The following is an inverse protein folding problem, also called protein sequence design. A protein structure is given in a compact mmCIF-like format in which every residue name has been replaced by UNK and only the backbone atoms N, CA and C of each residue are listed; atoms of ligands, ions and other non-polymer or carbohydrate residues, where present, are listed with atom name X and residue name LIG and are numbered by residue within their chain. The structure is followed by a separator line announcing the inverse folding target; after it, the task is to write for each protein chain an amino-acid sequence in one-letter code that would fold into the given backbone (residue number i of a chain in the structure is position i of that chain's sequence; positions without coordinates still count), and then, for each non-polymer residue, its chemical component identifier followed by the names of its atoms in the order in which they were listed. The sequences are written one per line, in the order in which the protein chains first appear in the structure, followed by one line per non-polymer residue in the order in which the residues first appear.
data_IF_834912141051
#
_entry.id   IF_834912141051
#
_cell.length_a   1.000
_cell.length_b   1.000
_cell.length_c   1.000
_cell.angle_alpha   90.00
_cell.angle_beta   90.00
_cell.angle_gamma   90.00
#
_symmetry.space_group_name_H-M   'P 1'
#
loop_
_entity.id
_entity.type
_entity.pdbx_description
1 polymer ?
#
# COMPACT_ATOMS: atom_id res chain seq x y z
N UNK A 1 9.28 7.49 -0.95
CA UNK A 1 6.98 7.59 -1.35
C UNK A 1 6.57 8.78 -0.95
N UNK A 2 5.18 8.99 -1.27
CA UNK A 2 4.98 10.52 -0.44
C UNK A 2 3.50 10.22 0.17
N UNK A 3 3.63 8.60 0.30
CA UNK A 3 2.39 8.19 1.32
C UNK A 3 3.09 7.26 2.49
N UNK A 4 2.31 7.40 3.79
CA UNK A 4 2.45 5.85 4.60
C UNK A 4 2.04 4.49 4.32
N UNK A 5 2.51 3.76 4.65
CA UNK A 5 1.94 2.18 4.36
C UNK A 5 0.09 2.19 4.74
N UNK A 6 -0.64 1.96 4.21
CA UNK A 6 -2.21 2.71 4.56
C UNK A 6 -2.81 0.68 5.06
N UNK A 7 -2.97 0.30 6.01
CA UNK A 7 -3.45 -0.36 6.79
C UNK A 7 -5.40 -0.75 7.12
N UNK A 8 -5.92 -1.25 5.96
CA UNK A 8 -7.49 -0.86 6.05
C UNK A 8 -7.46 -1.99 7.57
N UNK A 9 -8.48 -1.86 8.79
CA UNK A 9 -9.09 -2.71 9.00
C UNK A 9 -10.10 -2.43 10.10
N UNK A 10 -11.03 -3.86 9.81
CA UNK A 10 -12.39 -3.72 10.48
C UNK A 10 -12.85 -5.28 10.54
N UNK A 11 -13.59 -5.23 11.78
CA UNK A 11 -14.56 -6.60 11.49
C UNK A 11 -16.14 -6.31 11.37
N UNK A 12 -16.21 -7.31 10.72
CA UNK A 12 -17.48 -8.04 9.77
C UNK A 12 -18.41 -9.25 10.53
N UNK A 13 -19.64 -9.12 10.32
CA UNK A 13 -20.61 -9.87 10.82
C UNK A 13 -20.48 -10.83 8.89
N UNK A 14 -20.53 -11.99 8.56
CA UNK A 14 -20.67 -12.70 7.58
C UNK A 14 -21.36 -12.81 6.10
N UNK A 15 -22.42 -11.42 6.75
CA UNK A 15 -23.11 -10.52 5.47
C UNK A 15 -22.57 -9.34 5.59
N UNK A 16 -21.58 -8.83 5.87
CA UNK A 16 -20.36 -7.92 5.61
C UNK A 16 -20.67 -6.63 6.16
N UNK A 17 -21.74 -6.48 7.99
CA UNK A 17 -21.91 -5.36 8.55
C UNK A 17 -21.00 -5.32 9.64
N UNK A 18 -20.58 -3.44 9.79
CA UNK A 18 -20.00 -2.90 10.64
C UNK A 18 -20.71 -2.93 12.09
N UNK A 19 -22.01 -3.41 12.37
CA UNK A 19 -22.59 -2.96 13.52
C UNK A 19 -24.01 -3.11 13.24
N UNK A 20 -24.94 -3.03 13.76
CA UNK A 20 -26.13 -3.34 13.74
C UNK A 20 -27.27 -2.22 14.04
N UNK A 21 -28.48 -2.05 13.81
CA UNK A 21 -28.72 -0.21 14.15
C UNK A 21 -29.34 -0.27 15.74
N UNK A 22 -28.70 -1.17 16.78
CA UNK A 22 -28.89 -0.74 17.97
C UNK A 22 -28.14 0.47 18.51
N UNK A 23 -28.96 0.55 19.24
CA UNK A 23 -27.95 1.97 20.40
C UNK A 23 -26.77 1.15 20.85
N UNK A 24 -26.61 0.10 21.40
CA UNK A 24 -25.48 -0.82 21.80
C UNK A 24 -24.93 -1.34 20.69
N UNK A 25 -23.39 -1.29 20.60
CA UNK A 25 -22.15 -1.88 20.26
C UNK A 25 -22.16 -3.55 19.86
N UNK A 26 -22.80 -3.53 18.61
CA UNK A 26 -22.36 -5.34 18.21
C UNK A 26 -21.36 -6.17 18.34
N UNK A 27 -20.72 -6.85 19.18
CA UNK A 27 -19.59 -7.49 19.04
C UNK A 27 -19.26 -8.20 18.32
N UNK A 28 -18.64 -8.12 17.20
CA UNK A 28 -18.25 -9.03 16.18
C UNK A 28 -16.73 -9.26 16.37
N UNK A 29 -15.62 -8.96 17.50
CA UNK A 29 -14.46 -9.54 17.92
C UNK A 29 -14.61 -9.83 18.99
N UNK A 30 -13.58 -11.28 18.81
CA UNK A 30 -13.25 -11.94 20.65
C UNK A 30 -12.29 -10.83 21.51
N UNK A 31 -12.37 -12.05 22.59
CA UNK A 31 -10.58 -11.01 23.46
C UNK A 31 -9.34 -10.84 22.56
N UNK A 32 -9.32 -12.47 21.86
CA UNK A 32 -8.17 -12.83 21.38
C UNK A 32 -8.03 -11.89 20.11
N UNK A 33 -9.23 -11.29 19.48
CA UNK A 33 -9.15 -10.67 17.98
C UNK A 33 -8.53 -9.47 18.89
N UNK A 34 -9.14 -8.81 19.81
CA UNK A 34 -8.99 -7.42 20.61
C UNK A 34 -7.48 -7.23 20.95
N UNK A 35 -7.28 -8.31 21.14
CA UNK A 35 -5.87 -8.30 21.68
C UNK A 35 -4.56 -8.47 20.74
N UNK A 36 -5.24 -9.24 19.30
CA UNK A 36 -4.46 -8.40 17.83
C UNK A 36 -4.53 -7.46 17.39
N UNK A 37 -5.60 -6.79 17.58
CA UNK A 37 -5.96 -5.57 17.11
C UNK A 37 -5.08 -4.23 18.12
N UNK A 38 -4.88 -4.37 19.32
CA UNK A 38 -4.08 -3.71 20.28
C UNK A 38 -2.37 -4.31 19.69
N UNK A 39 -2.32 -5.41 19.12
CA UNK A 39 -0.56 -5.69 18.65
C UNK A 39 -0.74 -4.22 17.16
N UNK A 40 -1.59 -4.57 16.41
CA UNK A 40 -1.57 -3.75 15.00
C UNK A 40 -1.51 -2.51 15.59
N UNK A 41 -2.41 -1.92 16.49
CA UNK A 41 -2.08 -0.42 17.43
C UNK A 41 -0.91 -0.22 17.35
N UNK A 42 -0.17 -1.05 18.09
CA UNK A 42 0.73 -0.88 18.82
C UNK A 42 2.38 -1.07 17.51
N UNK A 43 2.02 -1.70 16.59
CA UNK A 43 2.84 -1.35 15.16
C UNK A 43 3.02 -0.61 14.45
N UNK A 44 2.01 0.83 14.36
CA UNK A 44 1.62 1.59 13.44
C UNK A 44 2.28 3.55 14.31
N UNK A 45 2.43 4.35 13.56
CA UNK A 45 2.83 5.71 13.72
C UNK A 45 1.02 6.16 14.02
N UNK A 46 0.24 5.83 12.89
CA UNK A 46 -1.24 6.35 13.42
C UNK A 46 -1.81 5.57 13.37
N UNK A 47 -3.03 6.25 13.80
CA UNK A 47 -4.68 5.48 14.00
C UNK A 47 -5.40 6.08 13.08
N UNK A 48 -6.32 6.25 12.60
CA UNK A 48 -7.28 7.02 11.18
C UNK A 48 -8.92 6.41 11.56
N UNK A 49 -9.66 6.84 12.06
CA UNK A 49 -11.25 7.11 12.15
C UNK A 49 -11.74 8.11 11.63
N UNK A 50 -13.45 8.11 10.70
CA UNK A 50 -13.90 8.99 10.59
C UNK A 50 -14.80 9.59 11.78
N UNK A 51 -15.23 10.87 11.52
CA UNK A 51 -15.91 11.34 12.49
C UNK A 51 -17.44 10.80 12.72
N UNK A 52 -17.75 10.26 12.29
CA UNK A 52 -18.93 9.37 11.81
C UNK A 52 -18.69 7.98 12.77
N UNK A 53 -17.47 7.27 13.15
CA UNK A 53 -17.25 6.78 14.03
C UNK A 53 -16.38 6.84 15.98
N UNK A 54 -16.30 8.66 15.71
CA UNK A 54 -16.82 8.86 16.81
C UNK A 54 -17.76 9.31 17.32
N UNK A 55 -18.76 9.91 16.14
CA UNK A 55 -20.55 9.49 17.11
C UNK A 55 -20.80 8.58 17.15
N UNK A 56 -21.06 7.57 16.87
CA UNK A 56 -21.31 6.48 16.64
C UNK A 56 -20.51 5.39 18.15
N UNK A 57 -19.20 5.37 18.36
CA UNK A 57 -18.82 4.61 19.25
C UNK A 57 -17.93 5.43 20.20
N UNK A 58 -17.96 6.77 20.62
CA UNK A 58 -17.10 7.37 21.40
C UNK A 58 -15.87 6.89 21.62
N UNK A 59 -14.94 6.34 20.86
CA UNK A 59 -14.03 5.14 21.33
C UNK A 59 -12.66 6.21 21.86
N UNK A 60 -11.69 5.23 22.35
CA UNK A 60 -10.69 6.28 22.84
C UNK A 60 -9.51 6.11 22.35
N UNK A 61 -8.84 4.77 21.25
CA UNK A 61 -8.53 4.84 20.34
C UNK A 61 -7.05 4.83 20.63
N UNK A 62 -6.84 3.66 21.94
CA UNK A 62 -5.33 3.50 22.34
C UNK A 62 -4.79 2.06 22.41
N UNK A 63 -3.45 2.00 22.20
CA UNK A 63 -2.89 1.16 22.97
C UNK A 63 -2.94 0.73 24.45
N UNK A 64 -3.91 -0.52 24.36
CA UNK A 64 -4.60 -0.69 25.72
C UNK A 64 -2.92 -1.53 26.52
N UNK A 65 -2.34 -2.61 26.45
CA UNK A 65 -1.33 -3.01 26.48
C UNK A 65 -0.38 -2.41 26.88
N UNK A 66 0.02 -1.84 28.83
CA UNK A 66 0.75 -1.51 29.02
C UNK A 66 2.40 -1.75 28.74
N UNK A 67 2.75 -3.12 28.82
CA UNK A 67 4.01 -3.94 27.83
C UNK A 67 4.12 -3.55 26.56
N UNK A 68 3.04 -3.07 26.07
CA UNK A 68 3.19 -2.70 24.09
C UNK A 68 3.59 -1.09 24.24
N UNK A 69 2.92 -0.69 24.95
CA UNK A 69 3.02 0.70 25.44
C UNK A 69 4.95 1.08 25.54
N UNK A 70 5.58 0.15 26.48
CA UNK A 70 6.51 0.45 27.01
C UNK A 70 7.23 -0.10 26.47
N UNK A 71 7.03 -1.11 25.59
CA UNK A 71 8.10 -1.40 23.98
C UNK A 71 7.99 -0.79 22.85
N UNK A 72 7.41 0.19 22.53
CA UNK A 72 7.33 1.62 21.85
C UNK A 72 8.34 2.93 22.49
N UNK A 73 8.02 3.07 23.53
CA UNK A 73 9.12 3.74 24.46
C UNK A 73 10.34 3.39 24.19
N UNK A 74 10.76 1.94 24.36
CA UNK A 74 11.75 1.73 24.41
C UNK A 74 12.84 1.54 22.82
N UNK A 75 11.82 1.36 22.08
CA UNK A 75 12.06 1.92 20.66
C UNK A 75 12.89 3.07 20.44
N UNK A 76 12.33 4.14 21.29
CA UNK A 76 12.26 5.68 20.88
C UNK A 76 10.87 6.24 20.55
N UNK A 77 9.65 5.70 20.36
CA UNK A 77 8.58 5.77 19.62
C UNK A 77 7.87 6.56 20.67
N UNK A 78 6.73 7.11 20.37
CA UNK A 78 5.62 7.53 21.51
C UNK A 78 4.70 6.39 22.14
N UNK A 79 4.34 6.17 23.43
CA UNK A 79 3.62 4.68 23.82
C UNK A 79 1.72 4.86 23.15
N UNK A 80 1.88 5.94 22.51
CA UNK A 80 0.31 5.80 21.45
C UNK A 80 0.73 6.52 20.21
N UNK A 81 0.34 5.78 18.79
CA UNK A 81 0.01 6.31 17.85
C UNK A 81 -0.81 8.01 17.79
N UNK A 82 -0.02 8.42 17.11
CA UNK A 82 -1.04 9.53 16.54
C UNK A 82 -2.80 9.12 16.10
N UNK A 83 -2.78 10.23 16.91
CA UNK A 83 -4.51 9.89 16.90
C UNK A 83 -5.27 10.77 15.52
N UNK A 84 -5.67 9.96 14.36
CA UNK A 84 -6.14 10.74 13.26
C UNK A 84 -7.92 10.95 13.17
N UNK A 85 -8.44 12.11 12.99
CA UNK A 85 -9.87 12.31 12.54
C UNK A 85 -9.98 12.87 11.27
N UNK A 86 -10.73 11.96 10.46
CA UNK A 86 -11.42 12.89 9.16
C UNK A 86 -12.69 13.44 8.98
N UNK A 87 -12.94 14.70 8.78
CA UNK A 87 -14.35 15.03 8.87
C UNK A 87 -14.77 16.10 8.17
N UNK A 88 -15.49 16.15 6.88
CA UNK A 88 -16.15 16.87 5.83
C UNK A 88 -16.57 18.82 6.63
N UNK A 89 -17.34 18.18 7.03
CA UNK A 89 -17.49 19.43 7.99
C UNK A 89 -17.17 19.90 9.26
N UNK A 90 -16.17 19.82 9.89
CA UNK A 90 -15.61 19.74 11.47
C UNK A 90 -16.27 19.66 12.23
N UNK A 91 -17.78 18.52 12.01
CA UNK A 91 -18.54 19.25 12.98
C UNK A 91 -18.33 17.40 14.58
N UNK A 92 -17.60 18.31 15.25
CA UNK A 92 -16.91 17.36 16.62
C UNK A 92 -17.45 17.70 17.43
N UNK A 93 -18.26 16.52 18.52
CA UNK A 93 -18.48 17.24 19.91
C UNK A 93 -16.68 17.26 20.87
N UNK A 94 -16.82 17.71 21.18
CA UNK A 94 -15.39 18.47 22.36
C UNK A 94 -15.42 16.92 23.46
N UNK A 95 -16.13 17.17 23.99
CA UNK A 95 -16.32 16.22 25.26
C UNK A 95 -16.50 14.61 24.43
N UNK A 96 -15.99 14.45 23.11
CA UNK A 96 -15.64 12.81 22.87
C UNK A 96 -14.72 12.24 23.54
N UNK A 97 -14.08 11.11 24.18
CA UNK A 97 -13.48 10.19 24.48
C UNK A 97 -11.96 10.39 23.82
N UNK A 98 -12.32 10.50 22.51
CA UNK A 98 -11.07 10.80 20.98
C UNK A 98 -10.34 12.21 21.75
N UNK A 99 -10.42 13.41 22.30
CA UNK A 99 -9.70 14.16 22.48
C UNK A 99 -8.96 14.00 24.11
N UNK A 100 -9.22 13.10 25.21
CA UNK A 100 -9.46 13.47 26.23
C UNK A 100 -8.37 12.23 26.77
N UNK A 101 -8.17 11.49 25.73
CA UNK A 101 -7.05 9.88 26.05
C UNK A 101 -5.75 9.84 24.80
N UNK A 102 -4.71 9.58 25.41
CA UNK A 102 -4.04 9.63 24.20
C UNK A 102 -2.64 10.12 24.10
N UNK A 103 -2.26 10.13 22.89
CA UNK A 103 -0.94 10.86 22.58
C UNK A 103 -1.40 12.49 22.08
N UNK A 104 -0.79 12.62 20.73
CA UNK A 104 -1.35 13.63 19.63
C UNK A 104 -2.61 13.44 19.28
N UNK A 105 -3.31 14.41 18.60
CA UNK A 105 -4.29 14.39 17.96
C UNK A 105 -4.12 15.19 16.87
N UNK A 106 -4.83 14.90 15.83
CA UNK A 106 -4.66 15.91 14.14
C UNK A 106 -5.92 15.69 13.85
N UNK A 107 -6.72 16.63 13.64
CA UNK A 107 -8.20 16.79 12.55
C UNK A 107 -7.83 17.10 10.96
N UNK A 108 -8.04 16.32 9.62
CA UNK A 108 -8.05 16.89 8.68
C UNK A 108 -9.11 16.98 8.14
N UNK A 109 -9.49 18.25 7.61
CA UNK A 109 -10.82 18.91 7.14
C UNK A 109 -11.17 19.59 6.19
N UNK A 110 -11.79 20.03 5.51
CA UNK A 110 -11.72 20.95 4.76
C UNK A 110 -12.07 22.57 5.41
N UNK A 111 -11.56 23.77 4.54
CA UNK A 111 -11.35 24.65 5.33
C UNK A 111 -12.38 25.64 6.59
N UNK A 112 -13.56 25.28 5.89
CA UNK A 112 -15.25 25.89 6.73
C UNK A 112 -14.68 24.87 7.96
N UNK A 113 -14.53 23.45 7.54
CA UNK A 113 -14.07 22.74 9.06
C UNK A 113 -13.48 23.00 10.00
N UNK A 114 -12.06 23.34 8.74
CA UNK A 114 -11.16 24.06 9.92
C UNK A 114 -11.26 25.44 11.11
N UNK A 115 -12.18 25.71 10.94
CA UNK A 115 -12.54 27.31 11.19
C UNK A 115 -13.53 26.82 12.23
N UNK A 116 -14.33 25.69 12.24
CA UNK A 116 -15.35 25.34 13.19
C UNK A 116 -14.51 24.59 14.02
N UNK A 117 -13.55 23.61 14.12
CA UNK A 117 -13.13 22.83 14.95
C UNK A 117 -12.09 23.97 15.97
N UNK A 118 -11.48 24.75 14.95
CA UNK A 118 -10.94 26.12 16.06
C UNK A 118 -12.10 26.94 16.64
N UNK A 119 -12.97 26.96 16.48
CA UNK A 119 -14.28 27.54 17.19
C UNK A 119 -14.81 27.18 17.89
N UNK A 120 -15.07 25.84 18.49
CA UNK A 120 -15.32 24.66 18.96
C UNK A 120 -14.16 24.57 20.21
N UNK A 121 -13.06 24.59 19.94
CA UNK A 121 -11.65 25.01 20.83
C UNK A 121 -11.44 23.16 21.31
N UNK A 122 -11.02 22.48 20.34
CA UNK A 122 -10.78 21.12 20.30
C UNK A 122 -9.05 21.38 20.45
N UNK A 123 -8.73 20.66 21.44
CA UNK A 123 -7.52 20.85 20.93
C UNK A 123 -6.89 19.85 20.45
N UNK A 124 -6.68 20.15 19.44
CA UNK A 124 -5.86 19.12 18.40
C UNK A 124 -5.66 20.16 17.02
N UNK A 125 -4.79 19.60 16.35
CA UNK A 125 -4.28 20.78 15.30
C UNK A 125 -5.11 20.41 14.05
N UNK A 126 -5.81 20.92 13.41
CA UNK A 126 -6.62 21.27 12.75
C UNK A 126 -6.07 21.35 10.62
N UNK A 127 -6.02 20.60 10.24
CA UNK A 127 -5.33 20.89 8.96
C UNK A 127 -6.56 20.73 8.21
N UNK A 128 -6.53 22.02 7.04
CA UNK A 128 -7.08 22.47 5.51
C UNK A 128 -6.64 21.36 4.46
N UNK A 129 -7.21 20.75 3.66
CA UNK A 129 -7.12 19.97 2.80
C UNK A 129 -7.54 20.79 1.21
N UNK A 130 -8.53 21.77 2.00
CA UNK A 130 -8.98 22.61 0.35
C UNK A 130 -10.48 22.68 1.01
N UNK A 131 -11.12 22.94 -0.07
CA UNK A 131 -12.57 23.03 0.03
C UNK A 131 -13.39 21.76 0.14
N UNK A 132 -12.61 20.77 -0.44
CA UNK A 132 -13.26 19.33 -0.29
C UNK A 132 -12.25 18.75 0.05
N UNK A 133 -12.50 17.37 0.87
CA UNK A 133 -11.69 16.56 1.38
C UNK A 133 -10.71 15.62 -0.03
N UNK A 134 -9.48 15.58 0.42
CA UNK A 134 -8.41 15.31 -0.72
C UNK A 134 -7.83 14.14 0.12
N UNK A 135 -7.30 12.66 -0.41
CA UNK A 135 -7.02 11.56 0.87
C UNK A 135 -5.61 11.55 0.18
N UNK A 136 -5.26 12.07 -1.00
CA UNK A 136 -3.61 12.79 -1.56
C UNK A 136 -3.16 13.17 -0.82
N UNK A 137 -3.35 14.96 -0.27
CA UNK A 137 -2.86 15.36 0.51
C UNK A 137 -2.79 15.02 1.59
N UNK A 138 -3.89 14.52 1.89
CA UNK A 138 -3.76 13.64 3.69
C UNK A 138 -2.59 12.90 3.78
N UNK A 139 -2.69 12.11 3.01
CA UNK A 139 -1.58 10.82 3.33
C UNK A 139 0.22 11.77 3.02
N UNK A 140 0.29 12.36 2.10
CA UNK A 140 1.08 13.40 1.63
C UNK A 140 1.49 14.20 3.22
N UNK A 141 0.74 14.85 3.76
CA UNK A 141 0.69 15.14 4.73
C UNK A 141 1.34 14.33 5.87
N UNK A 142 0.72 13.35 5.96
CA UNK A 142 0.90 12.09 7.35
C UNK A 142 1.89 11.74 6.93
N UNK A 143 2.61 11.71 5.75
CA UNK A 143 3.81 11.17 5.31
C UNK A 143 5.18 12.47 5.53
N UNK A 144 5.14 13.40 4.76
CA UNK A 144 6.21 14.34 5.17
C UNK A 144 6.33 15.18 6.11
N UNK A 145 5.28 15.59 6.85
CA UNK A 145 4.86 16.59 8.01
C UNK A 145 5.05 15.77 9.38
N UNK A 146 4.12 14.92 9.18
CA UNK A 146 3.91 14.30 10.54
C UNK A 146 5.16 13.02 10.61
N UNK A 147 5.66 12.63 10.06
CA UNK A 147 6.86 11.28 9.76
C UNK A 147 6.15 9.97 9.92
N UNK A 148 4.83 9.81 9.43
CA UNK A 148 3.98 8.57 9.63
C UNK A 148 4.19 8.21 8.20
N UNK A 149 4.77 6.53 9.14
CA UNK A 149 5.30 5.53 8.10
C UNK A 149 4.50 4.41 7.67
N UNK A 150 3.49 4.10 8.99
CA UNK A 150 2.57 3.20 8.99
C UNK A 150 1.41 4.04 9.61
N UNK A 151 0.10 4.06 8.97
CA UNK A 151 -1.13 3.97 8.82
C UNK A 151 -2.23 2.83 9.04
N UNK A 152 -2.89 3.00 10.30
CA UNK A 152 -4.14 1.89 10.58
C UNK A 152 -5.10 2.73 10.56
N UNK A 153 -5.99 2.66 9.56
CA UNK A 153 -7.15 3.08 9.45
C UNK A 153 -8.11 1.68 9.64
N UNK A 154 -9.24 2.26 10.92
CA UNK A 154 -10.28 1.42 12.02
C UNK A 154 -11.78 1.67 11.71
N UNK A 155 -11.71 2.50 10.69
CA UNK A 155 -13.38 2.83 10.54
C UNK A 155 -13.40 4.24 9.77
N UNK A 156 -14.84 4.83 9.34
CA UNK A 156 -15.61 3.69 8.85
C UNK A 156 -15.80 3.08 7.44
N UNK A 157 -17.23 2.59 7.17
CA UNK A 157 -17.11 2.18 6.15
C UNK A 157 -17.22 3.41 4.38
N UNK A 158 -17.41 4.53 5.26
CA UNK A 158 -17.22 5.33 4.04
C UNK A 158 -15.86 5.91 3.78
N UNK A 159 -14.74 5.42 4.77
CA UNK A 159 -13.36 6.30 4.78
C UNK A 159 -12.61 4.91 4.01
N UNK A 160 -12.88 3.52 4.07
CA UNK A 160 -12.53 2.22 3.64
C UNK A 160 -12.97 2.45 2.20
N UNK A 161 -14.25 2.39 1.90
CA UNK A 161 -14.23 2.95 0.59
C UNK A 161 -13.91 3.73 -0.63
N UNK A 162 -13.61 4.88 0.27
CA UNK A 162 -13.14 6.06 -0.19
C UNK A 162 -11.22 5.47 -0.98
N UNK A 163 -11.07 5.35 0.04
CA UNK A 163 -9.75 4.92 -0.24
C UNK A 163 -9.52 3.31 -1.10
N UNK A 164 -10.29 2.31 -0.71
CA UNK A 164 -10.50 1.35 -1.95
C UNK A 164 -10.85 1.70 -3.33
N UNK A 165 -11.69 2.43 -3.72
CA UNK A 165 -11.33 3.17 -4.66
C UNK A 165 -10.85 4.21 -5.55
N UNK A 166 -9.70 4.58 -4.34
CA UNK A 166 -8.53 5.61 -5.29
C UNK A 166 -7.52 4.52 -4.80
N UNK A 167 -7.81 3.46 -4.79
CA UNK A 167 -6.42 2.61 -4.56
C UNK A 167 -5.23 3.13 -3.68
N UNK A 168 -5.77 3.50 -2.43
CA UNK A 168 -4.93 4.18 -1.36
C UNK A 168 -4.58 3.55 -0.17
N UNK A 169 -5.15 2.16 0.10
CA UNK A 169 -4.60 0.86 0.62
C UNK A 169 -4.01 -0.25 0.28
N UNK A 170 -2.74 -0.19 1.09
CA UNK A 170 -1.70 -1.37 1.14
C UNK A 170 -2.40 -2.59 1.48
N UNK A 171 -3.15 -2.61 2.41
CA UNK A 171 -3.68 -3.37 2.92
C UNK A 171 -5.02 -3.91 3.89
N UNK A 172 -5.41 -4.68 3.72
CA UNK A 172 -6.60 -5.06 4.07
C UNK A 172 -7.04 -6.33 4.95
N UNK A 173 -6.75 -6.17 6.57
CA UNK A 173 -6.81 -7.03 7.72
C UNK A 173 -8.99 -6.99 7.61
N UNK A 174 -9.05 -8.25 7.69
CA UNK A 174 -10.73 -8.57 7.73
C UNK A 174 -10.97 -9.64 8.64
N UNK A 175 -11.25 -9.01 9.14
CA UNK A 175 -12.19 -10.23 10.43
C UNK A 175 -13.46 -10.56 9.94
N UNK A 176 -14.07 -11.62 10.48
CA UNK A 176 -15.27 -12.25 9.90
C UNK A 176 -15.67 -13.18 11.15
N UNK A 177 -16.61 -12.36 11.78
CA UNK A 177 -17.66 -13.02 12.97
C UNK A 177 -18.63 -13.84 12.79
N UNK A 178 -18.69 -15.18 12.98
CA UNK A 178 -19.82 -16.12 12.66
C UNK A 178 -21.55 -15.79 13.19
N UNK A 179 -21.86 -14.47 12.90
CA UNK A 179 -23.10 -14.09 12.84
C UNK A 179 -23.50 -13.48 11.54
N UNK A 180 -25.10 -12.78 11.31
CA UNK A 180 -25.64 -12.54 10.44
C UNK A 180 -26.39 -10.98 10.89
N UNK A 181 -26.21 -9.56 10.33
CA UNK A 181 -26.97 -8.81 10.67
C UNK A 181 -28.10 -8.90 10.18
N UNK A 182 -28.35 -8.84 8.94
CA UNK A 182 -29.09 -8.96 8.07
C UNK A 182 -30.14 -7.50 7.27
N UNK A 183 -29.83 -6.65 8.26
CA UNK A 183 -30.63 -5.47 8.05
C UNK A 183 -29.81 -4.49 7.03
N UNK A 184 -30.81 -4.04 5.93
CA UNK A 184 -30.07 -3.08 5.20
C UNK A 184 -29.68 -1.78 5.55
N UNK A 185 -30.46 -1.26 6.88
CA UNK A 185 -29.91 0.32 7.17
C UNK A 185 -28.42 0.31 8.08
N UNK A 186 -28.37 -1.23 8.40
CA UNK A 186 -27.21 -1.47 8.89
C UNK A 186 -25.53 -0.77 8.52
N UNK A 187 -24.83 -0.31 9.11
CA UNK A 187 -23.69 0.16 8.45
C UNK A 187 -22.95 -1.15 7.94
N UNK A 188 -22.51 -0.85 6.48
CA UNK A 188 -21.73 -1.61 5.64
C UNK A 188 -20.51 -1.22 6.08
N UNK A 189 -19.30 -2.50 5.80
CA UNK A 189 -17.61 -1.78 5.58
C UNK A 189 -17.74 -1.43 4.27
N UNK A 190 -18.08 -2.12 3.32
CA UNK A 190 -18.23 -1.37 1.80
C UNK A 190 -19.68 -0.49 1.68
N UNK A 191 -19.46 0.56 1.16
CA UNK A 191 -20.60 0.93 0.61
C UNK A 191 -20.18 0.88 -1.00
N UNK A 192 -21.75 1.67 -2.30
CA UNK A 192 -21.62 1.33 -3.08
C UNK A 192 -20.42 2.40 -4.12
N UNK A 193 -19.95 1.59 -5.30
CA UNK A 193 -18.96 2.42 -5.76
C UNK A 193 -18.38 1.38 -6.47
N UNK A 194 -17.38 1.72 -7.98
CA UNK A 194 -16.58 1.31 -8.65
C UNK A 194 -14.81 1.21 -7.37
N UNK A 195 -14.61 -0.02 -6.90
CA UNK A 195 -13.39 -0.39 -6.73
C UNK A 195 -12.57 -0.19 -7.64
N UNK A 196 -11.28 -0.88 -6.95
CA UNK A 196 -10.13 -0.86 -7.69
C UNK A 196 -10.24 -2.29 -8.41
N UNK A 197 -9.39 -2.16 -9.76
CA UNK A 197 -9.61 -3.46 -10.30
C UNK A 197 -9.51 -4.63 -10.22
N UNK A 198 -9.09 -5.90 -10.58
CA UNK A 198 -8.55 -7.14 -10.37
C UNK A 198 -8.95 -7.77 -8.83
N UNK A 199 -8.12 -8.81 -8.68
CA UNK A 199 -8.38 -9.06 -7.17
C UNK A 199 -7.66 -9.19 -6.28
N UNK A 200 -7.90 -9.10 -5.12
CA UNK A 200 -6.99 -9.13 -3.88
C UNK A 200 -6.16 -10.33 -3.72
N UNK A 201 -4.82 -10.10 -3.51
CA UNK A 201 -4.01 -11.33 -3.43
C UNK A 201 -4.27 -11.97 -1.57
N UNK A 202 -4.81 -12.81 -1.61
CA UNK A 202 -5.05 -13.69 0.03
C UNK A 202 -3.24 -14.00 0.53
N UNK A 203 -3.06 -12.92 1.68
CA UNK A 203 -1.82 -12.93 2.33
C UNK A 203 -1.69 -14.22 3.49
N UNK A 204 -2.69 -14.05 3.99
CA UNK A 204 -3.73 -15.03 5.42
C UNK A 204 -4.57 -15.44 5.73
N UNK A 205 -4.93 -16.43 6.23
CA UNK A 205 -6.37 -16.92 7.19
C UNK A 205 -6.04 -17.24 8.01
N UNK A 206 -6.54 -16.96 9.18
CA UNK A 206 -5.85 -17.23 10.06
C UNK A 206 -7.41 -17.08 11.46
N UNK A 207 -7.75 -18.70 11.58
CA UNK A 207 -8.75 -18.61 12.71
C UNK A 207 -8.18 -18.09 13.94
N UNK A 208 -8.80 -17.55 15.09
CA UNK A 208 -8.94 -16.78 16.12
C UNK A 208 -10.21 -17.03 17.08
N UNK A 209 -9.67 -18.06 17.70
CA UNK A 209 -10.98 -18.45 18.61
C UNK A 209 -12.31 -19.05 17.89
N UNK A 210 -13.45 -18.30 17.63
CA UNK A 210 -14.34 -18.46 16.87
C UNK A 210 -14.27 -17.81 15.36
N UNK A 211 -13.38 -16.26 15.40
CA UNK A 211 -13.75 -15.14 13.94
C UNK A 211 -12.48 -16.05 13.14
N UNK A 212 -12.38 -15.32 11.87
CA UNK A 212 -11.57 -15.42 11.21
C UNK A 212 -10.90 -14.65 10.70
N UNK A 213 -9.79 -14.35 10.80
CA UNK A 213 -8.54 -13.16 10.43
C UNK A 213 -8.40 -13.42 8.67
N UNK A 214 -8.59 -12.51 7.33
CA UNK A 214 -8.25 -12.72 6.12
C UNK A 214 -7.48 -11.69 6.13
N UNK A 215 -6.02 -11.07 5.54
CA UNK A 215 -5.42 -10.29 5.09
C UNK A 215 -5.14 -10.66 3.65
N UNK A 216 -5.34 -9.29 3.24
CA UNK A 216 -5.58 -9.19 1.42
C UNK A 216 -4.47 -8.00 1.37
N UNK A 217 -3.83 -8.18 0.07
CA UNK A 217 -3.08 -6.92 -0.60
C UNK A 217 -3.51 -6.85 -1.81
N UNK A 218 -3.45 -5.48 -2.46
CA UNK A 218 -4.04 -5.10 -4.18
C UNK A 218 -3.06 -6.27 -5.01
N UNK A 219 -3.54 -6.08 -5.68
CA UNK A 219 -2.56 -6.75 -7.07
C UNK A 219 -2.57 -6.18 -8.26
N UNK A 220 -3.70 -4.98 -8.72
CA UNK A 220 -3.44 -3.93 -9.56
C UNK A 220 -2.70 -3.24 -9.56
N UNK A 221 -1.32 -3.08 -10.95
CA UNK A 221 -0.79 -1.86 -10.63
C UNK A 221 -1.19 -0.35 -10.85
N UNK A 222 -0.33 0.45 -10.22
CA UNK A 222 -0.80 2.05 -10.10
C UNK A 222 -0.80 2.18 -12.08
N UNK A 223 -1.34 3.32 -11.95
CA UNK A 223 -1.35 3.94 -13.05
C UNK A 223 -0.41 5.45 -13.35
N UNK A 224 0.20 5.72 -14.07
CA UNK A 224 0.94 7.14 -13.67
C UNK A 224 2.03 6.33 -13.06
N UNK A 225 2.82 7.92 -12.84
CA UNK A 225 4.33 7.91 -12.25
C UNK A 225 4.74 7.73 -10.84
N UNK A 226 3.17 7.81 -9.65
CA UNK A 226 3.29 7.17 -8.47
C UNK A 226 2.96 5.55 -8.22
N UNK A 227 3.73 5.71 -7.47
CA UNK A 227 3.54 4.22 -6.95
C UNK A 227 2.38 4.12 -6.45
N UNK A 228 1.95 2.70 -6.49
CA UNK A 228 0.54 1.81 -5.81
C UNK A 228 1.21 0.82 -4.86
N UNK A 229 0.54 -0.03 -4.21
CA UNK A 229 0.39 -0.51 -3.09
C UNK A 229 1.20 -1.68 -3.81
N UNK A 230 0.17 -2.09 -4.96
CA UNK A 230 0.67 -3.11 -5.97
C UNK A 230 2.10 -3.50 -6.08
N UNK A 231 2.68 -2.73 -6.19
CA UNK A 231 4.06 -2.29 -6.98
C UNK A 231 5.30 -2.75 -6.18
N UNK A 232 4.89 -2.79 -5.07
CA UNK A 232 5.85 -3.36 -3.82
C UNK A 232 5.53 -4.95 -4.15
N UNK A 233 4.54 -5.22 -4.11
CA UNK A 233 4.05 -7.12 -4.18
C UNK A 233 5.27 -7.48 -5.65
N UNK A 234 5.31 -6.81 -6.23
CA UNK A 234 5.52 -7.50 -7.79
C UNK A 234 7.15 -6.96 -7.91
N UNK A 235 7.88 -5.55 -7.72
CA UNK A 235 8.71 -5.45 -7.29
C UNK A 235 9.67 -6.31 -6.29
N UNK A 236 8.91 -6.66 -4.93
CA UNK A 236 9.50 -7.86 -3.88
C UNK A 236 9.52 -8.94 -5.08
N UNK A 237 8.86 -9.49 -6.14
CA UNK A 237 9.05 -10.86 -6.49
C UNK A 237 9.90 -10.94 -7.80
N UNK A 238 10.50 -9.51 -8.62
CA UNK A 238 11.06 -9.39 -9.32
C UNK A 238 12.33 -9.57 -8.62
N UNK A 239 13.00 -8.87 -7.30
CA UNK A 239 14.11 -9.02 -6.74
C UNK A 239 14.14 -10.74 -6.02
N UNK A 240 12.91 -11.35 -5.98
CA UNK A 240 13.43 -12.49 -5.46
C UNK A 240 13.73 -13.44 -6.58
N UNK A 241 13.37 -13.47 -7.82
CA UNK A 241 13.48 -13.58 -9.29
C UNK A 241 15.25 -13.81 -9.24
N UNK A 242 15.84 -12.48 -9.06
CA UNK A 242 16.97 -12.44 -8.92
C UNK A 242 17.58 -13.40 -8.71
N UNK A 243 17.73 -13.54 -7.01
CA UNK A 243 17.96 -14.61 -6.40
C UNK A 243 18.02 -16.10 -6.98
N UNK A 244 17.35 -16.13 -8.00
CA UNK A 244 16.96 -17.83 -8.97
C UNK A 244 18.29 -17.62 -10.03
N UNK A 245 18.88 -16.55 -10.12
CA UNK A 245 19.51 -16.43 -11.68
C UNK A 245 20.90 -17.29 -11.38
N UNK A 246 20.98 -18.40 -12.56
CA UNK A 246 22.97 -18.88 -12.51
C UNK A 246 23.87 -17.84 -11.86
N UNK A 247 25.36 -17.98 -11.13
CA UNK A 247 26.07 -17.08 -10.76
C UNK A 247 26.77 -16.87 -12.19
N UNK A 248 27.47 -15.18 -11.99
CA UNK A 248 28.22 -14.74 -13.36
C UNK A 248 28.77 -13.77 -12.73
N UNK A 249 29.99 -13.97 -12.78
CA UNK A 249 31.25 -12.55 -12.51
C UNK A 249 31.18 -11.29 -13.74
N UNK A 250 30.54 -11.40 -14.68
CA UNK A 250 30.04 -10.16 -15.94
C UNK A 250 29.23 -9.69 -16.11
N UNK A 251 28.01 -10.11 -15.50
CA UNK A 251 26.42 -9.67 -15.45
C UNK A 251 25.69 -9.77 -13.92
N UNK A 252 25.21 -8.82 -13.89
CA UNK A 252 24.04 -9.21 -12.92
C UNK A 252 22.98 -9.80 -12.80
N UNK A 253 22.64 -10.87 -11.97
CA UNK A 253 21.74 -11.44 -11.73
C UNK A 253 20.44 -10.46 -11.37
N UNK A 254 19.16 -10.34 -12.38
CA UNK A 254 18.04 -10.11 -12.58
C UNK A 254 16.76 -10.24 -12.58
N UNK A 255 15.59 -9.99 -12.03
CA UNK A 255 14.81 -10.45 -12.04
C UNK A 255 13.66 -9.39 -12.67
N UNK A 256 12.49 -9.92 -13.48
CA UNK A 256 11.37 -9.09 -13.96
C UNK A 256 10.20 -10.04 -13.76
N UNK A 257 9.27 -9.39 -13.63
CA UNK A 257 7.82 -9.52 -13.99
C UNK A 257 7.00 -8.36 -14.79
N UNK A 258 6.23 -9.09 -15.69
CA UNK A 258 5.17 -7.86 -16.36
C UNK A 258 3.34 -8.44 -15.96
N UNK A 259 3.14 -7.16 -15.71
CA UNK A 259 1.62 -7.71 -15.10
C UNK A 259 0.64 -6.70 -15.72
N UNK A 260 -0.81 -7.23 -16.08
CA UNK A 260 -1.84 -6.66 -16.40
C UNK A 260 -2.26 -5.70 -15.67
N UNK A 261 -3.32 -4.69 -16.48
CA UNK A 261 -3.75 -3.64 -15.29
C UNK A 261 -4.98 -3.97 -14.35
N UNK A 262 -5.26 -5.35 -14.51
CA UNK A 262 -6.26 -6.05 -13.65
C UNK A 262 -5.67 -7.12 -12.94
N UNK A 263 -4.18 -6.35 -12.30
CA UNK A 263 -3.31 -7.61 -11.58
C UNK A 263 -2.66 -9.05 -11.68
N UNK A 264 -3.55 -9.44 -12.98
CA UNK A 264 -2.51 -10.81 -13.90
C UNK A 264 -1.63 -10.68 -14.40
N UNK A 265 -0.37 -11.53 -13.47
CA UNK A 265 0.93 -11.86 -14.27
C UNK A 265 0.61 -12.73 -15.47
N UNK A 266 0.90 -11.44 -16.15
CA UNK A 266 1.11 -12.41 -17.75
C UNK A 266 2.35 -13.05 -18.22
N UNK A 267 3.17 -12.86 -17.46
CA UNK A 267 4.68 -13.58 -17.53
C UNK A 267 6.00 -13.06 -16.62
N UNK A 268 7.11 -13.92 -16.39
CA UNK A 268 7.97 -13.38 -15.13
C UNK A 268 9.71 -14.03 -16.13
N UNK A 269 10.40 -13.53 -16.04
CA UNK A 269 11.77 -14.24 -16.49
C UNK A 269 13.28 -13.70 -15.09
N UNK A 270 14.15 -14.42 -15.54
CA UNK A 270 15.62 -13.73 -14.86
C UNK A 270 16.27 -13.88 -15.70
N UNK A 271 17.70 -13.12 -15.56
CA UNK A 271 18.71 -13.52 -16.31
C UNK A 271 19.90 -14.45 -15.95
N UNK A 272 19.82 -15.08 -17.46
CA UNK A 272 20.33 -16.96 -17.52
C UNK A 272 19.45 -17.52 -17.79
N UNK A 273 18.27 -17.31 -17.81
CA UNK A 273 16.97 -18.19 -17.79
C UNK A 273 17.26 -18.83 -18.53
N UNK A 274 16.76 -20.53 -18.47
CA UNK A 274 17.06 -21.91 -19.55
C UNK A 274 18.33 -21.73 -20.50
N UNK A 275 19.33 -21.91 -19.67
CA UNK A 275 20.53 -21.80 -19.72
C UNK A 275 21.26 -20.71 -20.97
N UNK A 276 20.35 -19.85 -21.57
CA UNK A 276 21.03 -18.78 -22.51
C UNK A 276 21.99 -18.03 -21.14
N UNK A 277 23.12 -17.82 -21.57
CA UNK A 277 24.29 -16.92 -20.76
C UNK A 277 24.35 -15.23 -20.79
N UNK A 278 23.70 -14.88 -21.84
CA UNK A 278 23.10 -13.54 -22.12
C UNK A 278 21.84 -13.11 -22.17
N UNK A 279 20.75 -13.92 -21.73
CA UNK A 279 19.20 -13.26 -21.83
C UNK A 279 19.14 -12.81 -20.75
N UNK A 280 18.76 -11.59 -20.79
CA UNK A 280 18.21 -10.22 -19.47
C UNK A 280 16.41 -10.81 -19.47
N UNK A 281 16.67 -10.26 -18.38
CA UNK A 281 15.83 -10.51 -17.04
C UNK A 281 13.89 -10.69 -17.82
N UNK A 282 13.83 -8.83 -18.24
CA UNK A 282 13.09 -8.43 -18.97
C UNK A 282 12.37 -8.89 -20.17
N UNK A 283 13.46 -9.03 -21.08
CA UNK A 283 13.66 -10.04 -22.52
C UNK A 283 13.05 -11.59 -22.03
N UNK A 284 13.78 -12.27 -21.87
CA UNK A 284 12.97 -13.44 -21.05
C UNK A 284 11.82 -13.58 -20.53
N UNK A 285 11.02 -12.27 -19.81
CA UNK A 285 9.74 -12.35 -19.96
C UNK A 285 8.71 -11.73 -20.88
N UNK A 286 9.30 -10.83 -21.78
CA UNK A 286 8.79 -10.68 -22.73
C UNK A 286 8.55 -11.92 -24.40
N UNK A 287 9.18 -12.67 -24.10
CA UNK A 287 9.47 -13.45 -24.94
C UNK A 287 8.63 -14.85 -25.15
N UNK A 288 7.85 -14.86 -23.37
CA UNK A 288 7.16 -15.82 -23.06
C UNK A 288 5.66 -15.43 -23.57
N UNK A 289 5.55 -14.09 -23.96
CA UNK A 289 4.02 -13.69 -24.56
C UNK A 289 4.04 -13.53 -25.76
N UNK A 290 2.67 -13.32 -26.22
CA UNK A 290 2.08 -13.16 -27.45
C UNK A 290 2.85 -11.44 -27.89
N UNK A 291 3.32 -10.83 -28.47
CA UNK A 291 3.30 -8.91 -28.47
C UNK A 291 2.42 -8.83 -29.09
N UNK A 292 1.15 -9.51 -29.83
CA UNK A 292 -0.14 -8.80 -30.16
C UNK A 292 -1.11 -8.88 -28.89
N UNK A 293 -0.78 -9.59 -28.12
CA UNK A 293 -1.51 -9.89 -26.55
C UNK A 293 -1.66 -8.11 -26.38
N UNK A 294 -3.36 -7.81 -26.23
CA UNK A 294 -3.66 -6.50 -26.21
C UNK A 294 -3.55 -5.94 -24.81
N UNK A 295 -2.92 -6.81 -23.66
CA UNK A 295 -3.08 -6.58 -21.92
C UNK A 295 -1.31 -5.39 -22.17
N UNK A 296 -0.33 -5.68 -23.03
CA UNK A 296 0.59 -5.27 -23.08
C UNK A 296 0.70 -3.61 -22.58
N UNK A 297 -0.10 -3.04 -23.89
CA UNK A 297 -0.52 -1.47 -24.07
C UNK A 297 -0.92 -0.79 -22.71
N UNK A 298 -1.19 -1.80 -21.48
CA UNK A 298 -1.67 -1.33 -20.43
C UNK A 298 -0.64 -1.91 -19.39
N UNK A 299 -0.14 -2.87 -19.60
CA UNK A 299 0.87 -3.82 -18.52
C UNK A 299 2.32 -2.59 -18.03
N UNK A 300 2.57 -3.23 -16.79
CA UNK A 300 3.87 -2.24 -15.82
C UNK A 300 4.63 -3.40 -15.77
N UNK A 301 5.78 -3.45 -16.20
CA UNK A 301 6.90 -4.05 -16.12
C UNK A 301 7.98 -3.60 -14.54
N UNK A 302 8.34 -4.76 -13.79
CA UNK A 302 9.05 -4.86 -12.64
C UNK A 302 10.08 -5.35 -13.44
N UNK A 303 11.27 -4.80 -12.64
CA UNK A 303 12.63 -4.82 -12.48
C UNK A 303 13.41 -5.03 -11.65
N UNK A 304 14.17 -5.50 -11.21
CA UNK A 304 14.83 -5.41 -9.96
C UNK A 304 16.25 -4.50 -10.52
N UNK A 305 16.48 -4.55 -11.67
CA UNK A 305 17.34 -3.39 -12.47
C UNK A 305 17.28 -2.62 -13.42
N UNK A 306 17.42 -1.58 -13.30
CA UNK A 306 17.47 -0.66 -14.56
C UNK A 306 17.77 -1.19 -15.76
N UNK A 307 16.03 -1.14 -16.63
CA UNK A 307 16.60 -1.68 -18.02
C UNK A 307 17.41 -1.08 -18.96
N UNK A 308 18.44 -1.88 -18.99
CA UNK A 308 19.76 -1.20 -20.26
C UNK A 308 19.41 -0.52 -21.46
N UNK A 309 19.62 0.50 -21.44
CA UNK A 309 19.46 0.97 -23.07
C UNK A 309 20.65 0.87 -23.99
N UNK A 310 21.42 0.29 -23.50
CA UNK A 310 22.08 -0.59 -24.79
C UNK A 310 22.89 -1.77 -24.39
N UNK A 311 23.19 -2.69 -24.93
CA UNK A 311 24.38 -4.00 -24.41
C UNK A 311 24.77 -4.51 -25.67
N UNK A 312 25.74 -4.81 -25.48
CA UNK A 312 26.66 -5.76 -26.68
C UNK A 312 26.66 -7.25 -26.67
N UNK A 313 25.66 -8.24 -25.79
CA UNK A 313 25.54 -9.20 -26.28
C UNK A 313 24.22 -9.91 -26.87
N UNK A 314 23.10 -8.46 -27.37
CA UNK A 314 22.36 -8.82 -28.52
C UNK A 314 21.58 -7.35 -29.01
N UNK A 315 21.46 -7.36 -30.40
CA UNK A 315 20.77 -6.07 -31.19
C UNK A 315 20.29 -5.30 -30.55
N UNK A 316 18.89 -5.73 -29.60
CA UNK A 316 17.85 -4.94 -28.83
C UNK A 316 18.58 -4.77 -27.74
N UNK A 317 18.46 -3.56 -26.54
CA UNK A 317 18.66 -3.64 -25.43
C UNK A 317 17.09 -3.72 -25.16
N UNK A 318 16.94 -3.96 -23.18
CA UNK A 318 15.85 -3.88 -22.74
C UNK A 318 14.98 -3.24 -22.78
N UNK A 319 15.37 -1.71 -22.38
CA UNK A 319 14.49 -0.33 -22.76
C UNK A 319 13.84 -0.62 -24.00
N UNK A 320 14.15 -0.96 -25.23
CA UNK A 320 13.79 -0.87 -26.56
C UNK A 320 12.58 -2.39 -26.90
N UNK A 321 13.01 -3.41 -26.10
CA UNK A 321 11.78 -4.11 -26.31
C UNK A 321 10.67 -4.30 -25.52
N UNK A 322 10.58 -3.30 -24.03
CA UNK A 322 9.77 -2.98 -23.94
C UNK A 322 8.92 -2.05 -24.16
N UNK A 323 9.33 -0.94 -25.19
CA UNK A 323 9.04 0.27 -26.23
C UNK A 323 8.02 -0.51 -26.96
N UNK A 324 9.14 -1.89 -27.71
CA UNK A 324 8.48 -2.16 -29.22
C UNK A 324 7.50 -3.26 -28.40
N UNK A 325 7.30 -3.69 -27.46
CA UNK A 325 6.25 -4.30 -26.91
C UNK A 325 4.57 -3.22 -26.52
N UNK A 326 5.08 -2.39 -26.21
CA UNK A 326 4.03 -1.54 -26.67
C UNK A 326 3.79 -0.48 -24.85
N UNK A 327 4.66 -1.25 -23.74
CA UNK A 327 4.57 -1.06 -22.27
C UNK A 327 4.92 0.12 -22.17
N UNK A 328 3.76 0.87 -21.31
CA UNK A 328 3.94 2.09 -20.90
C UNK A 328 4.48 2.49 -19.42
N UNK A 329 4.57 1.64 -18.73
CA UNK A 329 4.86 1.79 -17.17
C UNK A 329 6.07 0.47 -16.97
N UNK A 330 7.43 1.02 -16.20
CA UNK A 330 8.22 0.56 -15.44
C UNK A 330 8.66 0.91 -14.52
N UNK A 331 9.15 0.07 -13.27
CA UNK A 331 8.75 0.30 -11.93
C UNK A 331 10.37 -0.65 -11.89
N UNK A 332 11.35 -0.02 -10.63
CA UNK A 332 12.21 -0.55 -10.90
C UNK A 332 13.11 -0.32 -9.48
N UNK A 333 13.71 -1.46 -9.00
CA UNK A 333 14.19 -1.32 -7.76
C UNK A 333 16.04 -0.53 -7.33
N UNK A 334 16.66 -0.83 -8.50
CA UNK A 334 18.47 -0.14 -8.53
C UNK A 334 18.48 0.25 -9.85
N UNK A 335 18.71 1.48 -10.09
CA UNK A 335 19.43 2.30 -10.79
C UNK A 335 20.90 1.40 -11.46
N UNK A 336 21.17 1.23 -12.69
CA UNK A 336 22.26 0.60 -13.05
C UNK A 336 23.61 1.11 -12.83
N UNK A 337 24.35 0.46 -12.33
CA UNK A 337 25.74 1.23 -11.65
C UNK A 337 26.56 1.41 -12.56
N UNK A 338 27.88 2.16 -13.00
CA UNK A 338 28.56 2.52 -13.69
C UNK A 338 29.75 1.32 -13.86
N UNK A 339 29.64 -0.33 -13.15
CA UNK A 339 30.10 -1.16 -13.10
C UNK A 339 30.37 -1.57 -14.18
N UNK A 340 29.95 -2.02 -15.03
CA UNK A 340 29.67 -2.51 -16.44
C UNK A 340 29.17 -1.94 -17.80
N UNK A 341 28.56 -0.71 -17.32
CA UNK A 341 28.27 0.04 -18.39
C UNK A 341 28.44 1.56 -17.82
N UNK A 342 29.04 2.75 -18.50
CA UNK A 342 29.57 3.91 -18.44
C UNK A 342 28.13 4.63 -19.04
N UNK A 343 27.49 5.44 -17.91
CA UNK A 343 26.65 6.25 -18.34
C UNK A 343 25.31 5.42 -18.65
N UNK A 344 25.12 4.33 -18.06
CA UNK A 344 23.55 3.90 -18.54
C UNK A 344 22.55 4.87 -17.86
N UNK A 345 21.87 5.18 -19.11
CA UNK A 345 20.41 5.88 -18.74
C UNK A 345 19.46 4.67 -19.49
N UNK A 346 18.44 4.03 -18.91
CA UNK A 346 17.64 3.08 -19.18
C UNK A 346 16.31 3.64 -19.04
N UNK A 347 16.39 4.72 -18.12
CA UNK A 347 15.32 5.21 -17.24
C UNK A 347 15.23 6.34 -18.36
N UNK A 348 16.43 7.61 -18.97
CA UNK A 348 15.81 8.61 -19.65
C UNK A 348 15.07 8.05 -20.77
N UNK A 349 15.83 7.31 -21.61
CA UNK A 349 15.96 6.27 -22.78
C UNK A 349 14.04 6.24 -22.90
N UNK A 350 13.56 5.43 -22.17
CA UNK A 350 12.26 5.20 -21.72
C UNK A 350 11.12 6.42 -21.41
N UNK A 351 11.55 7.33 -20.68
CA UNK A 351 10.70 8.66 -20.15
C UNK A 351 10.65 9.35 -21.51
N UNK A 352 11.93 9.81 -21.62
CA UNK A 352 11.66 10.05 -23.68
C UNK A 352 10.82 9.88 -24.44
N UNK A 353 10.47 8.66 -24.36
CA UNK A 353 9.29 7.81 -24.97
C UNK A 353 7.92 8.04 -24.43
N UNK A 354 7.79 8.81 -23.16
CA UNK A 354 6.28 8.93 -22.44
C UNK A 354 6.11 7.52 -21.78
N UNK A 355 7.17 6.62 -21.66
CA UNK A 355 6.88 5.76 -20.04
C UNK A 355 7.08 5.84 -18.77
N UNK A 356 6.00 5.89 -17.81
CA UNK A 356 6.50 5.98 -16.95
C UNK A 356 7.29 5.18 -16.06
N UNK A 357 8.30 5.81 -15.30
CA UNK A 357 9.09 4.97 -14.77
C UNK A 357 9.68 5.22 -13.40
N UNK A 358 9.28 4.57 -12.35
CA UNK A 358 8.78 4.69 -11.21
C UNK A 358 10.31 3.89 -10.54
N UNK A 359 11.23 4.51 -9.37
CA UNK A 359 12.34 3.95 -9.33
C UNK A 359 11.51 3.57 -7.33
N UNK A 360 11.92 2.55 -6.60
CA UNK A 360 11.54 2.42 -5.23
C UNK A 360 12.71 1.83 -4.85
N UNK A 361 13.57 3.06 -4.07
CA UNK A 361 14.92 2.76 -4.03
C UNK A 361 14.46 1.83 -2.03
N UNK A 362 13.79 1.93 -1.82
CA UNK A 362 13.26 0.50 -0.38
C UNK A 362 13.73 -0.41 -0.89
N UNK A 363 13.59 -0.87 -2.26
CA UNK A 363 14.33 -2.48 -2.48
C UNK A 363 15.31 -2.60 -3.17
N UNK A 364 16.34 -1.49 -3.21
CA UNK A 364 17.43 -1.44 -4.04
C UNK A 364 18.46 -2.59 -3.13
N UNK A 365 18.55 -2.94 -1.92
CA UNK A 365 19.79 -3.45 -1.07
C UNK A 365 19.05 -4.67 -1.33
N UNK A 366 17.53 -5.04 -1.54
CA UNK A 366 17.37 -6.53 -1.45
C UNK A 366 17.39 -6.69 -3.36
N UNK A 367 17.51 -5.83 -4.22
CA UNK A 367 17.95 -5.90 -5.83
C UNK A 367 19.48 -6.27 -5.77
N UNK A 368 20.60 -5.73 -4.74
CA UNK A 368 21.85 -5.97 -4.85
C UNK A 368 22.30 -7.08 -4.23
N UNK A 369 21.52 -7.90 -3.38
CA UNK A 369 21.65 -9.08 -2.42
C UNK A 369 22.49 -10.22 -3.50
N UNK A 370 21.75 -10.57 -4.80
CA UNK A 370 22.17 -11.57 -5.68
C UNK A 370 23.35 -10.94 -6.05
N UNK A 371 23.94 -10.12 -6.18
CA UNK A 371 24.67 -9.74 -6.89
C UNK A 371 26.09 -8.85 -6.04
N UNK A 372 26.00 -9.07 -4.68
CA UNK A 372 27.38 -8.60 -3.66
C UNK A 372 28.53 -8.81 -4.24
N UNK A 373 28.77 -9.85 -4.94
CA UNK A 373 29.94 -10.31 -5.13
C UNK A 373 30.73 -9.41 -6.42
N UNK A 374 30.05 -8.42 -7.11
CA UNK A 374 30.08 -7.87 -8.23
C UNK A 374 30.26 -6.18 -7.92
N UNK A 375 29.62 -5.72 -6.55
CA UNK A 375 30.00 -4.53 -5.74
C UNK A 375 30.76 -4.39 -5.05
#
# INVERSE_FOLDING_TARGET
MPYPYVLLSAAVSLDGYLDDTTPERLLLSSRADFDRVDEVRASVDAILIGAGTIRADNPRLLVNSPERRAAREAAGLPPYPLKVTVSGSGDLDPAANFWHTGGEKIVYTTEKGAERVHALGIAADAVPLGPELDWHRLLEHLHDVRGVRRLMVEGGGTIHTQLLRQGLADELQLVLAPLFVGDPAAPRLFGPGGYQGGRLRLVETRRIEDVVLNRYEPTAPGAGPLPAAADRHWLALACALAADCPSSDTAFSVGAVIVAADGTELARGHSREAGDPVVHAEEAALAKLDPADPRLSTATVYSSLEPCARRSSRPAACARLILDAGVRRVVTAWREPDTFVTEADGTGLLTARGVDVLVLPEYEERAKEPNRHLL
#
